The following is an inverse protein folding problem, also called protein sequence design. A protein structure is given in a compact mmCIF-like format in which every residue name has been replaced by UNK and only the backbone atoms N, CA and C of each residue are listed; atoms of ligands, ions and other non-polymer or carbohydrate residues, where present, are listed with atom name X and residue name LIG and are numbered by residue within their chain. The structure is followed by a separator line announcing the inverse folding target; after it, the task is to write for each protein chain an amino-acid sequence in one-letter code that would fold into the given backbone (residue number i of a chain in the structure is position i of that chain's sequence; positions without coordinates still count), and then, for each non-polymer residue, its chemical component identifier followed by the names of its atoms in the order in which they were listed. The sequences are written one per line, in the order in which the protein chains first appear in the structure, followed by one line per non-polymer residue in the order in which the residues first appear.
data_IF_575639331947
#
_entry.id   IF_575639331947
#
_cell.length_a   1.000
_cell.length_b   1.000
_cell.length_c   1.000
_cell.angle_alpha   90.00
_cell.angle_beta   90.00
_cell.angle_gamma   90.00
#
_symmetry.space_group_name_H-M   'P 1'
#
loop_
_entity.id
_entity.type
_entity.pdbx_description
1 polymer ?
2 non-polymer ?
3 non-polymer ?
4 non-polymer ?
5 water ?
#
# COMPACT_ATOMS: atom_id res chain seq x y z
N UNK A 2 -10.80 24.80 4.87
CA UNK A 2 -9.97 25.87 4.25
C UNK A 2 -8.48 25.65 4.56
N UNK A 3 -7.66 25.70 3.52
CA UNK A 3 -6.20 25.50 3.65
C UNK A 3 -5.44 26.80 3.84
N UNK A 4 -4.54 26.80 4.82
CA UNK A 4 -3.78 27.99 5.22
C UNK A 4 -2.28 27.79 4.96
N UNK A 5 -1.63 28.74 4.25
CA UNK A 5 -0.18 28.62 4.02
C UNK A 5 0.55 28.29 5.32
N UNK A 6 1.35 27.24 5.25
CA UNK A 6 2.29 26.86 6.32
C UNK A 6 1.66 26.15 7.52
N UNK A 7 0.52 26.65 7.98
CA UNK A 7 -0.18 26.04 9.12
C UNK A 7 -0.87 24.73 8.76
N UNK A 8 -1.49 24.69 7.58
CA UNK A 8 -2.17 23.50 7.08
C UNK A 8 -1.21 22.46 6.50
N UNK A 9 0.02 22.89 6.22
CA UNK A 9 0.94 22.10 5.43
C UNK A 9 1.28 20.75 6.07
N UNK A 10 1.18 19.70 5.25
CA UNK A 10 1.59 18.35 5.63
C UNK A 10 3.12 18.22 5.58
N UNK A 11 3.69 17.48 6.53
CA UNK A 11 5.10 17.11 6.54
C UNK A 11 5.44 16.17 5.38
N UNK A 12 6.24 16.64 4.44
CA UNK A 12 6.54 15.89 3.24
C UNK A 12 7.79 15.04 3.30
N UNK A 13 7.95 14.18 2.30
CA UNK A 13 9.08 13.27 2.21
C UNK A 13 10.24 13.93 1.46
N UNK A 14 11.45 13.74 1.97
CA UNK A 14 12.67 14.11 1.24
C UNK A 14 13.65 12.95 1.29
N UNK A 15 13.91 12.35 0.14
CA UNK A 15 14.78 11.20 0.12
C UNK A 15 14.87 10.50 -1.22
N UNK A 16 15.33 9.25 -1.18
CA UNK A 16 15.46 8.45 -2.39
C UNK A 16 14.07 8.02 -2.85
N UNK A 17 13.89 8.01 -4.17
CA UNK A 17 12.67 7.55 -4.83
C UNK A 17 12.98 6.37 -5.76
N UNK A 18 12.11 5.36 -5.73
CA UNK A 18 12.14 4.26 -6.69
C UNK A 18 11.21 4.58 -7.87
N UNK A 19 11.75 4.45 -9.09
CA UNK A 19 11.03 4.79 -10.31
C UNK A 19 11.37 6.19 -10.81
N UNK A 20 11.32 6.37 -12.14
CA UNK A 20 11.53 7.68 -12.75
C UNK A 20 10.24 8.22 -13.36
N UNK A 21 10.10 9.55 -13.36
CA UNK A 21 8.91 10.19 -13.92
C UNK A 21 8.38 11.36 -13.11
N UNK A 22 7.18 11.81 -13.49
CA UNK A 22 6.58 12.99 -12.88
C UNK A 22 5.58 12.61 -11.81
N UNK A 23 5.81 13.10 -10.60
CA UNK A 23 4.93 12.93 -9.45
C UNK A 23 4.11 14.18 -9.21
N UNK A 24 2.89 14.00 -8.74
CA UNK A 24 1.99 15.12 -8.53
C UNK A 24 1.21 14.93 -7.23
N UNK A 25 1.07 15.99 -6.45
CA UNK A 25 0.33 15.90 -5.20
C UNK A 25 -0.32 17.23 -4.82
N UNK A 26 -1.23 17.19 -3.84
CA UNK A 26 -1.83 18.39 -3.27
C UNK A 26 -1.54 18.40 -1.78
N UNK A 27 -0.93 19.49 -1.32
CA UNK A 27 -0.75 19.74 0.09
C UNK A 27 -2.07 20.25 0.67
N UNK A 28 -2.43 19.83 1.89
CA UNK A 28 -3.63 20.34 2.56
C UNK A 28 -3.78 21.87 2.59
N UNK A 29 -2.69 22.62 2.37
CA UNK A 29 -2.78 24.08 2.24
C UNK A 29 -3.44 24.49 0.93
N UNK A 30 -3.59 23.52 0.02
CA UNK A 30 -4.13 23.79 -1.30
C UNK A 30 -3.09 23.84 -2.42
N UNK A 31 -1.81 23.89 -2.05
CA UNK A 31 -0.72 23.91 -3.02
C UNK A 31 -0.63 22.62 -3.83
N UNK A 32 -0.39 22.78 -5.12
CA UNK A 32 -0.15 21.66 -6.02
C UNK A 32 1.36 21.53 -6.17
N UNK A 33 1.91 20.41 -5.72
CA UNK A 33 3.36 20.15 -5.76
C UNK A 33 3.69 19.12 -6.84
N UNK A 34 4.68 19.47 -7.67
CA UNK A 34 5.20 18.59 -8.71
C UNK A 34 6.61 18.14 -8.34
N UNK A 35 6.88 16.86 -8.58
CA UNK A 35 8.18 16.30 -8.37
C UNK A 35 8.64 15.60 -9.63
N UNK A 36 9.79 16.02 -10.15
CA UNK A 36 10.40 15.36 -11.31
C UNK A 36 11.47 14.41 -10.80
N UNK A 37 11.24 13.11 -10.98
CA UNK A 37 12.13 12.09 -10.42
C UNK A 37 13.01 11.47 -11.50
N UNK A 38 14.32 11.53 -11.28
CA UNK A 38 15.31 10.88 -12.13
C UNK A 38 16.48 10.41 -11.30
N UNK A 39 16.80 9.12 -11.47
CA UNK A 39 17.91 8.47 -10.77
C UNK A 39 17.85 8.60 -9.26
N UNK A 40 16.66 8.35 -8.70
CA UNK A 40 16.47 8.35 -7.24
C UNK A 40 16.18 9.71 -6.63
N UNK A 41 16.35 10.75 -7.43
CA UNK A 41 16.30 12.12 -6.92
C UNK A 41 15.09 12.88 -7.43
N UNK A 42 14.38 13.56 -6.53
CA UNK A 42 13.20 14.34 -6.91
C UNK A 42 13.44 15.84 -6.94
N UNK A 43 13.14 16.47 -8.07
CA UNK A 43 13.18 17.93 -8.19
C UNK A 43 11.81 18.52 -7.87
N UNK A 44 11.74 19.30 -6.80
CA UNK A 44 10.47 19.82 -6.24
C UNK A 44 10.12 21.18 -6.86
N UNK A 45 8.89 21.29 -7.37
CA UNK A 45 8.33 22.54 -7.88
C UNK A 45 7.03 22.80 -7.10
N UNK A 46 6.90 23.99 -6.53
CA UNK A 46 5.69 24.40 -5.81
C UNK A 46 5.65 25.89 -5.54
N UNK A 47 4.54 26.40 -4.96
CA UNK A 47 4.46 27.84 -4.70
C UNK A 47 5.21 28.27 -3.44
N UNK A 48 5.63 29.54 -3.37
CA UNK A 48 6.32 30.07 -2.17
C UNK A 48 5.43 29.97 -0.92
N UNK A 49 4.14 29.71 -1.14
CA UNK A 49 3.12 29.63 -0.09
C UNK A 49 3.13 28.32 0.73
N UNK A 50 3.81 27.30 0.20
CA UNK A 50 3.79 25.98 0.82
C UNK A 50 5.07 25.68 1.59
N UNK A 51 4.91 25.19 2.81
CA UNK A 51 6.04 24.72 3.63
C UNK A 51 6.85 23.61 2.95
N UNK A 52 6.20 22.82 2.09
CA UNK A 52 6.88 21.77 1.34
C UNK A 52 7.82 22.32 0.26
N UNK A 53 7.40 23.37 -0.42
CA UNK A 53 8.25 24.06 -1.39
C UNK A 53 9.55 24.54 -0.74
N UNK A 54 9.43 25.14 0.43
CA UNK A 54 10.58 25.70 1.13
C UNK A 54 11.49 24.68 1.79
N UNK A 55 10.92 23.59 2.30
CA UNK A 55 11.73 22.50 2.83
C UNK A 55 12.27 21.55 1.77
N UNK A 56 11.83 21.70 0.52
CA UNK A 56 12.15 20.73 -0.53
C UNK A 56 11.59 19.35 -0.20
N UNK A 57 10.34 19.31 0.26
CA UNK A 57 9.66 18.07 0.64
C UNK A 57 8.40 17.84 -0.23
N UNK A 58 7.94 16.58 -0.27
CA UNK A 58 6.80 16.18 -1.11
C UNK A 58 5.77 15.47 -0.24
N UNK A 59 4.58 16.09 -0.04
CA UNK A 59 3.59 15.44 0.84
C UNK A 59 2.83 14.32 0.12
N UNK A 60 2.95 13.11 0.66
CA UNK A 60 2.31 11.94 0.08
C UNK A 60 0.98 11.68 0.77
N UNK A 61 -0.08 11.61 -0.04
CA UNK A 61 -1.43 11.47 0.48
C UNK A 61 -2.36 10.93 -0.58
N UNK A 62 -3.66 10.93 -0.30
CA UNK A 62 -4.67 10.37 -1.19
C UNK A 62 -4.87 11.14 -2.49
N UNK A 63 -4.12 12.24 -2.68
CA UNK A 63 -4.23 13.04 -3.91
C UNK A 63 -2.89 13.05 -4.67
N UNK A 64 -2.01 12.13 -4.28
CA UNK A 64 -0.73 11.90 -4.93
C UNK A 64 -0.92 10.97 -6.13
N UNK A 65 -0.31 11.34 -7.25
CA UNK A 65 -0.31 10.53 -8.47
C UNK A 65 1.10 10.47 -9.06
N UNK A 66 1.37 9.45 -9.87
CA UNK A 66 2.65 9.35 -10.57
C UNK A 66 3.27 8.00 -10.34
N UNK A 67 4.31 7.65 -11.12
CA UNK A 67 4.82 6.26 -11.11
C UNK A 67 5.83 5.86 -10.02
N UNK A 68 6.12 6.77 -9.10
CA UNK A 68 7.23 6.58 -8.16
C UNK A 68 6.78 6.29 -6.73
N UNK A 69 7.68 5.73 -5.94
CA UNK A 69 7.42 5.47 -4.52
C UNK A 69 8.67 5.82 -3.71
N UNK A 70 8.50 6.28 -2.46
CA UNK A 70 9.66 6.56 -1.60
C UNK A 70 10.45 5.32 -1.21
N UNK A 71 11.77 5.48 -1.11
CA UNK A 71 12.64 4.47 -0.54
C UNK A 71 13.27 5.06 0.72
N UNK A 72 12.59 4.91 1.87
CA UNK A 72 13.05 5.62 3.05
C UNK A 72 14.36 5.10 3.62
N UNK A 73 14.99 5.92 4.45
CA UNK A 73 16.26 5.61 5.08
C UNK A 73 16.10 4.63 6.24
N UNK A 74 17.04 3.69 6.34
CA UNK A 74 17.07 2.67 7.40
C UNK A 74 17.17 3.19 8.85
N UNK A 75 17.68 4.39 9.06
CA UNK A 75 17.88 4.93 10.41
C UNK A 75 16.66 5.68 11.00
N UNK A 76 15.47 5.16 10.74
CA UNK A 76 14.24 5.74 11.28
C UNK A 76 14.12 5.37 12.76
N UNK A 77 13.47 6.22 13.56
CA UNK A 77 13.23 5.93 14.98
C UNK A 77 11.90 5.20 15.20
N UNK A 78 10.81 5.83 14.76
CA UNK A 78 9.48 5.26 14.92
C UNK A 78 8.77 5.19 13.56
N UNK A 79 7.88 4.21 13.44
CA UNK A 79 7.11 4.02 12.22
C UNK A 79 5.70 3.57 12.55
N UNK A 80 4.78 3.87 11.64
CA UNK A 80 3.42 3.38 11.71
C UNK A 80 3.27 2.21 10.76
N UNK A 81 2.82 1.07 11.29
CA UNK A 81 2.72 -0.14 10.51
C UNK A 81 1.29 -0.62 10.49
N UNK A 82 0.71 -0.66 9.29
CA UNK A 82 -0.68 -1.08 9.10
C UNK A 82 -0.76 -2.61 9.10
N UNK A 83 -1.19 -3.18 10.23
CA UNK A 83 -1.12 -4.63 10.46
C UNK A 83 -2.44 -5.34 10.18
N UNK A 84 -3.52 -4.56 10.06
CA UNK A 84 -4.84 -5.03 9.68
C UNK A 84 -5.53 -3.90 8.93
N UNK A 85 -6.70 -4.19 8.36
CA UNK A 85 -7.39 -3.26 7.48
C UNK A 85 -7.49 -1.82 8.02
N UNK A 86 -7.75 -1.68 9.31
CA UNK A 86 -7.93 -0.36 9.93
C UNK A 86 -7.25 -0.27 11.29
N UNK A 87 -6.25 -1.11 11.49
CA UNK A 87 -5.49 -1.10 12.73
C UNK A 87 -4.02 -0.87 12.44
N UNK A 88 -3.36 -0.17 13.36
CA UNK A 88 -1.94 0.12 13.24
C UNK A 88 -1.19 -0.32 14.47
N UNK A 89 0.06 -0.66 14.25
CA UNK A 89 1.01 -0.85 15.32
C UNK A 89 2.08 0.25 15.19
N UNK A 90 2.53 0.81 16.31
CA UNK A 90 3.70 1.67 16.28
C UNK A 90 4.94 0.83 16.53
N UNK A 91 5.94 1.02 15.68
CA UNK A 91 7.20 0.31 15.75
C UNK A 91 8.29 1.27 16.21
N UNK A 92 9.06 0.87 17.22
CA UNK A 92 10.22 1.64 17.65
C UNK A 92 11.50 0.86 17.32
N UNK A 93 12.43 1.53 16.64
CA UNK A 93 13.68 0.89 16.25
C UNK A 93 14.85 1.26 17.18
N UNK A 94 15.39 0.24 17.84
CA UNK A 94 16.63 0.38 18.62
C UNK A 94 17.70 -0.59 18.10
N UNK A 95 18.73 -0.02 17.48
CA UNK A 95 19.77 -0.79 16.81
C UNK A 95 19.21 -1.56 15.63
N UNK A 96 19.33 -2.89 15.69
CA UNK A 96 18.77 -3.78 14.67
C UNK A 96 17.48 -4.43 15.17
N UNK A 97 17.04 -4.01 16.36
CA UNK A 97 15.89 -4.62 17.01
C UNK A 97 14.68 -3.69 17.08
N UNK A 98 13.49 -4.25 16.93
CA UNK A 98 12.25 -3.47 16.87
C UNK A 98 11.23 -3.91 17.91
N UNK A 99 10.50 -2.93 18.44
CA UNK A 99 9.50 -3.15 19.50
C UNK A 99 8.17 -2.55 19.10
N UNK A 100 7.10 -3.24 19.47
CA UNK A 100 5.75 -2.69 19.30
C UNK A 100 5.44 -1.81 20.50
N UNK A 101 5.58 -0.50 20.34
CA UNK A 101 5.41 0.46 21.43
C UNK A 101 4.02 1.12 21.51
N UNK A 102 3.13 0.70 20.61
CA UNK A 102 1.79 1.29 20.51
C UNK A 102 0.90 0.52 19.56
N UNK A 103 -0.41 0.60 19.79
CA UNK A 103 -1.38 -0.09 18.97
C UNK A 103 -2.74 0.61 19.04
N UNK A 104 -3.50 0.54 17.96
CA UNK A 104 -4.76 1.28 17.89
C UNK A 104 -5.91 0.52 18.54
N UNK A 105 -5.73 -0.79 18.73
CA UNK A 105 -6.71 -1.64 19.39
C UNK A 105 -5.97 -2.72 20.20
N UNK A 106 -6.54 -3.10 21.34
CA UNK A 106 -5.97 -4.17 22.18
C UNK A 106 -6.04 -5.50 21.45
N UNK A 107 -5.02 -6.32 21.64
CA UNK A 107 -4.88 -7.64 20.99
C UNK A 107 -4.82 -7.65 19.46
N UNK A 108 -4.20 -6.64 18.85
CA UNK A 108 -3.99 -6.65 17.40
C UNK A 108 -3.09 -7.79 16.97
N UNK A 109 -3.48 -8.46 15.90
CA UNK A 109 -2.64 -9.48 15.28
C UNK A 109 -1.70 -8.77 14.28
N UNK A 110 -0.40 -8.88 14.53
CA UNK A 110 0.58 -8.42 13.57
C UNK A 110 1.56 -9.53 13.19
N UNK A 111 2.22 -9.40 12.01
CA UNK A 111 3.30 -10.30 11.62
C UNK A 111 4.44 -10.36 12.65
N UNK A 112 5.19 -11.46 12.64
CA UNK A 112 6.26 -11.66 13.63
C UNK A 112 7.57 -10.95 13.30
N UNK A 113 7.68 -10.49 12.05
CA UNK A 113 8.87 -9.77 11.59
C UNK A 113 8.48 -8.41 10.97
N UNK A 114 9.31 -7.39 11.14
CA UNK A 114 9.09 -6.11 10.46
C UNK A 114 9.41 -6.22 8.96
N UNK A 115 8.62 -5.53 8.12
CA UNK A 115 9.01 -5.44 6.72
C UNK A 115 10.06 -4.34 6.53
N UNK A 116 10.58 -4.20 5.31
CA UNK A 116 11.46 -3.07 4.98
C UNK A 116 10.70 -1.75 5.14
N UNK A 117 11.41 -0.66 5.50
CA UNK A 117 10.78 0.63 5.81
C UNK A 117 9.77 1.15 4.79
N UNK A 118 9.97 0.85 3.51
CA UNK A 118 9.03 1.31 2.49
C UNK A 118 7.61 0.75 2.64
N UNK A 119 7.45 -0.30 3.43
CA UNK A 119 6.12 -0.89 3.68
C UNK A 119 5.38 -0.26 4.88
N UNK A 120 6.08 0.62 5.59
CA UNK A 120 5.49 1.42 6.65
C UNK A 120 4.65 2.54 6.07
N UNK A 121 3.52 2.80 6.73
CA UNK A 121 2.60 3.86 6.34
C UNK A 121 3.19 5.24 6.58
N UNK A 122 3.98 5.33 7.63
CA UNK A 122 4.51 6.59 8.10
C UNK A 122 5.82 6.30 8.85
N UNK A 123 6.84 7.10 8.58
CA UNK A 123 8.12 6.96 9.24
C UNK A 123 8.50 8.31 9.85
N UNK A 124 8.72 8.32 11.16
CA UNK A 124 9.02 9.54 11.90
C UNK A 124 8.15 10.74 11.49
N UNK A 125 6.84 10.53 11.48
CA UNK A 125 5.87 11.59 11.17
C UNK A 125 5.71 11.91 9.69
N UNK A 126 6.37 11.15 8.83
CA UNK A 126 6.30 11.36 7.38
C UNK A 126 5.53 10.22 6.70
N UNK A 127 4.39 10.57 6.09
CA UNK A 127 3.56 9.62 5.34
C UNK A 127 4.23 9.18 4.04
N UNK A 128 4.18 7.88 3.77
CA UNK A 128 4.86 7.28 2.63
C UNK A 128 3.87 6.64 1.64
N UNK A 129 2.64 6.39 2.09
CA UNK A 129 1.64 5.74 1.24
C UNK A 129 0.54 6.70 0.84
N UNK A 130 -0.03 6.49 -0.33
CA UNK A 130 -1.06 7.38 -0.88
C UNK A 130 -2.37 7.14 -0.14
N UNK A 131 -2.86 5.90 -0.14
CA UNK A 131 -3.99 5.52 0.69
C UNK A 131 -3.57 5.00 2.07
N UNK A 132 -4.18 5.55 3.12
CA UNK A 132 -4.00 5.07 4.48
C UNK A 132 -5.22 5.42 5.32
N UNK A 133 -5.77 4.43 6.05
CA UNK A 133 -6.87 4.72 6.97
C UNK A 133 -6.45 5.60 8.14
N UNK A 134 -7.41 6.33 8.70
CA UNK A 134 -7.15 7.17 9.86
C UNK A 134 -6.59 6.31 11.00
N UNK A 135 -5.54 6.81 11.64
CA UNK A 135 -4.93 6.13 12.77
C UNK A 135 -5.64 6.59 14.03
N UNK A 136 -6.23 5.63 14.74
CA UNK A 136 -6.85 5.88 16.02
C UNK A 136 -5.79 6.23 17.06
N UNK A 137 -6.18 6.86 18.17
CA UNK A 137 -5.19 7.10 19.23
C UNK A 137 -4.45 5.80 19.62
N UNK A 138 -3.13 5.89 19.76
CA UNK A 138 -2.31 4.72 20.04
C UNK A 138 -2.32 4.40 21.53
N UNK A 139 -2.55 3.13 21.85
CA UNK A 139 -2.55 2.65 23.22
C UNK A 139 -1.15 2.17 23.57
N UNK A 140 -0.58 2.74 24.62
CA UNK A 140 0.82 2.53 24.94
C UNK A 140 1.05 1.85 26.29
N UNK A 141 -0.03 1.69 27.05
CA UNK A 141 0.04 1.13 28.39
C UNK A 141 -1.01 0.05 28.54
N UNK A 142 -0.58 -1.08 29.11
CA UNK A 142 -1.47 -2.17 29.53
C UNK A 142 -2.31 -2.81 28.44
N UNK A 143 -1.73 -2.90 27.23
CA UNK A 143 -2.35 -3.61 26.11
C UNK A 143 -1.39 -4.69 25.60
N UNK A 144 -1.92 -5.64 24.83
CA UNK A 144 -1.12 -6.74 24.27
C UNK A 144 -1.40 -6.93 22.79
N UNK A 145 -0.42 -7.46 22.06
CA UNK A 145 -0.62 -7.86 20.67
C UNK A 145 -0.48 -9.37 20.45
N UNK A 146 -1.09 -9.85 19.38
CA UNK A 146 -1.11 -11.28 19.05
C UNK A 146 -0.19 -11.63 17.87
N UNK A 147 0.70 -12.57 18.10
CA UNK A 147 1.42 -13.21 17.01
C UNK A 147 1.01 -14.69 17.00
N UNK A 148 0.09 -15.00 16.09
CA UNK A 148 -0.54 -16.32 16.01
C UNK A 148 -1.43 -16.56 17.22
N UNK A 149 -1.02 -17.49 18.07
CA UNK A 149 -1.74 -17.79 19.31
C UNK A 149 -1.19 -17.01 20.51
N UNK A 150 0.11 -16.71 20.47
CA UNK A 150 0.79 -16.04 21.58
C UNK A 150 0.44 -14.56 21.77
N UNK A 151 0.37 -14.14 23.03
CA UNK A 151 0.17 -12.74 23.40
C UNK A 151 1.48 -12.15 23.88
N UNK A 152 1.71 -10.88 23.53
CA UNK A 152 2.88 -10.14 24.00
C UNK A 152 2.45 -8.77 24.50
N UNK A 153 3.06 -8.31 25.58
CA UNK A 153 2.72 -7.00 26.17
C UNK A 153 3.32 -5.88 25.35
N UNK A 154 2.63 -4.75 25.29
CA UNK A 154 3.13 -3.55 24.58
C UNK A 154 4.51 -3.12 25.11
N UNK A 155 5.44 -2.89 24.19
CA UNK A 155 6.84 -2.61 24.54
C UNK A 155 7.74 -3.79 24.23
N UNK A 156 7.12 -4.96 24.02
CA UNK A 156 7.84 -6.20 23.70
C UNK A 156 8.49 -6.16 22.33
N UNK A 157 9.60 -6.88 22.20
CA UNK A 157 10.25 -7.12 20.93
C UNK A 157 9.41 -8.09 20.10
N UNK A 158 9.51 -7.98 18.78
CA UNK A 158 8.82 -8.91 17.88
C UNK A 158 9.47 -10.30 17.93
N UNK A 159 8.66 -11.37 17.81
CA UNK A 159 9.16 -12.74 17.94
C UNK A 159 10.43 -13.04 17.11
N UNK A 160 10.34 -12.88 15.78
CA UNK A 160 11.43 -13.24 14.88
C UNK A 160 12.43 -12.11 14.69
N UNK A 161 13.63 -12.27 15.25
CA UNK A 161 14.75 -11.37 15.02
C UNK A 161 16.09 -12.00 15.43
N UNK B 3 -2.72 4.85 -26.00
CA UNK B 3 -4.04 5.43 -25.58
C UNK B 3 -5.15 5.09 -26.54
N UNK B 4 -5.51 3.81 -26.60
CA UNK B 4 -6.54 3.32 -27.52
C UNK B 4 -7.81 2.93 -26.76
N UNK B 5 -8.98 3.45 -27.19
CA UNK B 5 -10.26 3.08 -26.58
C UNK B 5 -10.54 1.57 -26.60
N UNK B 6 -11.05 1.07 -25.47
CA UNK B 6 -11.46 -0.33 -25.25
C UNK B 6 -10.31 -1.32 -25.12
N UNK B 7 -9.35 -1.26 -26.02
CA UNK B 7 -8.29 -2.26 -26.08
C UNK B 7 -7.14 -1.96 -25.11
N UNK B 8 -6.90 -0.66 -24.87
CA UNK B 8 -5.93 -0.22 -23.88
C UNK B 8 -6.45 -0.31 -22.45
N UNK B 9 -7.74 -0.61 -22.29
CA UNK B 9 -8.41 -0.46 -21.01
C UNK B 9 -7.99 -1.45 -19.93
N UNK B 10 -7.65 -0.91 -18.77
CA UNK B 10 -7.36 -1.69 -17.59
C UNK B 10 -8.65 -2.29 -17.05
N UNK B 11 -8.61 -3.55 -16.60
CA UNK B 11 -9.74 -4.18 -15.91
C UNK B 11 -9.92 -3.50 -14.56
N UNK B 12 -11.09 -2.89 -14.34
CA UNK B 12 -11.33 -2.13 -13.14
C UNK B 12 -12.00 -2.91 -12.04
N UNK B 13 -12.02 -2.32 -10.84
CA UNK B 13 -12.65 -2.92 -9.67
C UNK B 13 -14.15 -2.58 -9.60
N UNK B 14 -14.93 -3.56 -9.17
CA UNK B 14 -16.33 -3.34 -8.81
C UNK B 14 -16.62 -4.12 -7.54
N UNK B 15 -17.03 -3.41 -6.49
CA UNK B 15 -17.32 -4.07 -5.23
C UNK B 15 -17.44 -3.09 -4.10
N UNK B 16 -17.31 -3.58 -2.88
CA UNK B 16 -17.40 -2.73 -1.70
C UNK B 16 -16.13 -1.88 -1.62
N UNK B 17 -16.30 -0.66 -1.13
CA UNK B 17 -15.24 0.30 -0.89
C UNK B 17 -15.36 0.72 0.56
N UNK B 18 -14.22 1.04 1.19
CA UNK B 18 -14.28 1.62 2.52
C UNK B 18 -13.95 3.12 2.49
N UNK B 19 -14.79 3.90 3.17
CA UNK B 19 -14.65 5.34 3.16
C UNK B 19 -15.62 5.90 2.15
N UNK B 20 -16.21 7.04 2.44
CA UNK B 20 -17.13 7.67 1.49
C UNK B 20 -16.51 8.91 0.87
N UNK B 21 -16.92 9.20 -0.36
CA UNK B 21 -16.41 10.38 -1.06
C UNK B 21 -16.17 10.16 -2.54
N UNK B 22 -15.37 11.05 -3.13
CA UNK B 22 -15.13 11.03 -4.57
C UNK B 22 -13.75 10.48 -4.91
N UNK B 23 -13.75 9.50 -5.81
CA UNK B 23 -12.55 8.88 -6.34
C UNK B 23 -12.40 9.32 -7.77
N UNK B 24 -11.18 9.50 -8.21
CA UNK B 24 -10.90 9.82 -9.61
C UNK B 24 -9.73 9.00 -10.08
N UNK B 25 -9.69 8.70 -11.35
CA UNK B 25 -8.61 7.93 -11.94
C UNK B 25 -8.54 8.18 -13.43
N UNK B 26 -7.45 7.74 -14.04
CA UNK B 26 -7.30 7.78 -15.49
C UNK B 26 -7.04 6.35 -15.96
N UNK B 27 -7.89 5.86 -16.86
CA UNK B 27 -7.67 4.58 -17.52
C UNK B 27 -6.53 4.71 -18.55
N UNK B 28 -5.75 3.62 -18.76
CA UNK B 28 -4.69 3.62 -19.76
C UNK B 28 -5.11 4.02 -21.18
N UNK B 29 -6.42 4.01 -21.45
CA UNK B 29 -6.93 4.51 -22.73
C UNK B 29 -6.94 6.04 -22.80
N UNK B 30 -6.97 6.68 -21.62
CA UNK B 30 -6.95 8.14 -21.53
C UNK B 30 -8.16 8.74 -20.83
N UNK B 31 -9.17 7.89 -20.61
CA UNK B 31 -10.42 8.28 -20.00
C UNK B 31 -10.26 8.60 -18.52
N UNK B 32 -10.85 9.72 -18.11
CA UNK B 32 -10.94 10.12 -16.73
C UNK B 32 -12.24 9.53 -16.19
N UNK B 33 -12.13 8.75 -15.11
CA UNK B 33 -13.29 8.09 -14.50
C UNK B 33 -13.48 8.62 -13.10
N UNK B 34 -14.72 8.91 -12.75
CA UNK B 34 -15.08 9.43 -11.45
C UNK B 34 -15.96 8.41 -10.77
N UNK B 35 -15.66 8.12 -9.50
CA UNK B 35 -16.49 7.26 -8.69
C UNK B 35 -17.00 7.98 -7.46
N UNK B 36 -18.33 7.98 -7.29
CA UNK B 36 -18.93 8.54 -6.10
C UNK B 36 -19.27 7.38 -5.18
N UNK B 37 -18.62 7.37 -4.02
CA UNK B 37 -18.80 6.28 -3.05
C UNK B 37 -19.70 6.77 -1.93
N UNK B 38 -20.81 6.04 -1.75
CA UNK B 38 -21.79 6.33 -0.71
C UNK B 38 -22.32 4.98 -0.23
N UNK B 39 -22.27 4.77 1.08
CA UNK B 39 -22.66 3.50 1.73
C UNK B 39 -21.85 2.28 1.26
N UNK B 40 -20.58 2.52 0.91
CA UNK B 40 -19.69 1.47 0.40
C UNK B 40 -19.82 1.20 -1.09
N UNK B 41 -20.75 1.90 -1.74
CA UNK B 41 -21.13 1.59 -3.10
C UNK B 41 -20.74 2.70 -4.06
N UNK B 42 -20.18 2.32 -5.22
CA UNK B 42 -19.65 3.30 -6.15
C UNK B 42 -20.51 3.50 -7.40
N UNK B 43 -20.85 4.76 -7.67
CA UNK B 43 -21.46 5.13 -8.94
C UNK B 43 -20.36 5.65 -9.87
N UNK B 44 -20.25 5.03 -11.04
CA UNK B 44 -19.22 5.38 -12.02
C UNK B 44 -19.71 6.43 -13.03
N UNK B 45 -18.86 7.42 -13.28
CA UNK B 45 -19.07 8.37 -14.37
C UNK B 45 -17.85 8.32 -15.29
N UNK B 46 -18.07 7.99 -16.55
CA UNK B 46 -16.97 7.96 -17.51
C UNK B 46 -17.46 8.20 -18.92
N UNK B 47 -16.54 8.31 -19.90
CA UNK B 47 -16.92 8.42 -21.30
C UNK B 47 -17.25 7.04 -21.87
N UNK B 48 -18.02 6.99 -22.97
CA UNK B 48 -18.40 5.71 -23.56
C UNK B 48 -17.29 5.13 -24.46
N UNK B 49 -16.13 5.77 -24.39
CA UNK B 49 -14.93 5.35 -25.10
C UNK B 49 -14.10 4.32 -24.29
N UNK B 50 -14.50 4.09 -23.04
CA UNK B 50 -13.74 3.26 -22.10
C UNK B 50 -14.57 2.05 -21.65
N UNK B 51 -13.94 0.87 -21.66
CA UNK B 51 -14.56 -0.37 -21.20
C UNK B 51 -15.06 -0.28 -19.78
N UNK B 52 -14.34 0.45 -18.92
CA UNK B 52 -14.76 0.63 -17.53
C UNK B 52 -16.14 1.28 -17.34
N UNK B 53 -16.49 2.23 -18.20
CA UNK B 53 -17.80 2.87 -18.13
C UNK B 53 -18.92 1.87 -18.44
N UNK B 54 -18.72 1.06 -19.47
CA UNK B 54 -19.67 0.02 -19.84
C UNK B 54 -19.85 -1.05 -18.77
N UNK B 55 -18.76 -1.43 -18.11
CA UNK B 55 -18.81 -2.51 -17.14
C UNK B 55 -19.07 -2.07 -15.71
N UNK B 56 -19.19 -0.77 -15.47
CA UNK B 56 -19.39 -0.25 -14.11
C UNK B 56 -18.16 -0.32 -13.21
N UNK B 57 -16.98 -0.37 -13.82
CA UNK B 57 -15.74 -0.65 -13.07
C UNK B 57 -14.82 0.57 -12.95
N UNK B 58 -13.90 0.51 -11.98
CA UNK B 58 -13.02 1.62 -11.66
C UNK B 58 -11.56 1.15 -11.67
N UNK B 59 -10.78 1.59 -12.67
CA UNK B 59 -9.39 1.12 -12.79
C UNK B 59 -8.43 1.81 -11.80
N UNK B 60 -7.96 1.05 -10.82
CA UNK B 60 -7.05 1.56 -9.80
C UNK B 60 -5.61 1.47 -10.28
N UNK B 61 -4.88 2.57 -10.16
CA UNK B 61 -3.52 2.66 -10.68
C UNK B 61 -2.81 3.87 -10.12
N UNK B 62 -1.68 4.21 -10.71
CA UNK B 62 -0.81 5.27 -10.21
C UNK B 62 -1.41 6.68 -10.36
N UNK B 63 -2.57 6.78 -11.02
CA UNK B 63 -3.22 8.05 -11.26
C UNK B 63 -4.55 8.16 -10.56
N UNK B 64 -4.76 7.27 -9.59
CA UNK B 64 -5.98 7.23 -8.79
C UNK B 64 -5.86 8.16 -7.60
N UNK B 65 -6.89 8.97 -7.37
CA UNK B 65 -6.94 9.93 -6.25
C UNK B 65 -8.28 9.76 -5.53
N UNK B 66 -8.33 10.17 -4.26
CA UNK B 66 -9.56 10.12 -3.49
C UNK B 66 -9.38 9.38 -2.16
N UNK B 67 -10.30 9.59 -1.22
CA UNK B 67 -10.12 9.07 0.14
C UNK B 67 -10.53 7.60 0.39
N UNK B 68 -10.91 6.85 -0.64
CA UNK B 68 -11.47 5.50 -0.45
C UNK B 68 -10.55 4.39 -0.94
N UNK B 69 -10.78 3.17 -0.45
CA UNK B 69 -10.01 2.00 -0.85
C UNK B 69 -10.93 0.81 -1.16
N UNK B 70 -10.53 -0.07 -2.09
CA UNK B 70 -11.32 -1.28 -2.26
C UNK B 70 -11.30 -2.18 -1.02
N UNK B 71 -12.44 -2.81 -0.73
CA UNK B 71 -12.52 -3.84 0.30
C UNK B 71 -13.07 -5.12 -0.36
N UNK B 72 -12.17 -5.95 -0.93
CA UNK B 72 -12.64 -7.07 -1.73
C UNK B 72 -13.12 -8.24 -0.88
N UNK B 73 -13.94 -9.09 -1.49
CA UNK B 73 -14.46 -10.29 -0.85
C UNK B 73 -13.32 -11.29 -0.64
N UNK B 74 -13.37 -12.04 0.48
CA UNK B 74 -12.32 -13.03 0.74
C UNK B 74 -12.46 -14.29 -0.13
N UNK B 75 -13.36 -14.25 -1.10
CA UNK B 75 -13.69 -15.38 -1.97
C UNK B 75 -12.93 -15.43 -3.31
N UNK B 76 -11.74 -14.82 -3.37
CA UNK B 76 -10.93 -14.79 -4.60
C UNK B 76 -10.35 -16.17 -4.93
N UNK B 77 -9.92 -16.36 -6.17
CA UNK B 77 -9.20 -17.57 -6.54
C UNK B 77 -7.69 -17.35 -6.48
N UNK B 78 -7.20 -16.38 -7.25
CA UNK B 78 -5.79 -16.01 -7.25
C UNK B 78 -5.57 -14.54 -6.88
N UNK B 79 -4.40 -14.27 -6.28
CA UNK B 79 -4.04 -12.91 -5.90
C UNK B 79 -2.54 -12.68 -6.09
N UNK B 80 -2.15 -11.43 -6.36
CA UNK B 80 -0.74 -11.01 -6.36
C UNK B 80 -0.41 -10.30 -5.08
N UNK B 81 0.65 -10.75 -4.42
CA UNK B 81 0.99 -10.31 -3.09
C UNK B 81 2.41 -9.79 -3.12
N UNK B 82 2.56 -8.50 -2.81
CA UNK B 82 3.86 -7.85 -2.84
C UNK B 82 4.58 -8.10 -1.51
N UNK B 83 5.58 -8.96 -1.54
CA UNK B 83 6.31 -9.35 -0.32
C UNK B 83 7.67 -8.65 -0.19
N UNK B 84 8.14 -8.03 -1.27
CA UNK B 84 9.36 -7.22 -1.20
C UNK B 84 9.21 -6.02 -2.12
N UNK B 85 10.18 -5.12 -2.07
CA UNK B 85 10.16 -3.88 -2.84
C UNK B 85 9.70 -4.09 -4.28
N UNK B 86 10.35 -5.00 -5.00
CA UNK B 86 10.01 -5.28 -6.39
C UNK B 86 9.70 -6.75 -6.64
N UNK B 87 9.37 -7.50 -5.58
CA UNK B 87 9.07 -8.93 -5.75
C UNK B 87 7.64 -9.32 -5.33
N UNK B 88 7.02 -10.18 -6.14
CA UNK B 88 5.67 -10.66 -5.86
C UNK B 88 5.61 -12.17 -5.72
N UNK B 89 4.65 -12.61 -4.93
CA UNK B 89 4.24 -13.99 -4.88
C UNK B 89 2.79 -14.09 -5.43
N UNK B 90 2.47 -15.17 -6.15
CA UNK B 90 1.09 -15.46 -6.47
C UNK B 90 0.55 -16.45 -5.47
N UNK B 91 -0.63 -16.14 -4.95
CA UNK B 91 -1.35 -16.95 -3.99
C UNK B 91 -2.60 -17.50 -4.66
N UNK B 92 -2.80 -18.81 -4.52
CA UNK B 92 -4.04 -19.46 -4.93
C UNK B 92 -4.79 -19.92 -3.68
N UNK B 93 -6.08 -19.63 -3.64
CA UNK B 93 -6.92 -20.03 -2.52
C UNK B 93 -7.77 -21.23 -2.92
N UNK B 94 -7.82 -22.22 -2.02
CA UNK B 94 -8.77 -23.33 -2.12
C UNK B 94 -9.39 -23.47 -0.74
N UNK B 95 -10.72 -23.29 -0.68
CA UNK B 95 -11.45 -23.27 0.57
C UNK B 95 -10.80 -22.27 1.48
N UNK B 96 -10.38 -22.71 2.67
CA UNK B 96 -9.71 -21.84 3.62
C UNK B 96 -8.18 -21.91 3.57
N UNK B 97 -7.66 -22.66 2.60
CA UNK B 97 -6.21 -22.87 2.46
C UNK B 97 -5.62 -22.03 1.33
N UNK B 98 -4.37 -21.64 1.49
CA UNK B 98 -3.66 -20.76 0.57
C UNK B 98 -2.31 -21.35 0.17
N UNK B 99 -2.02 -21.34 -1.13
CA UNK B 99 -0.80 -21.90 -1.73
C UNK B 99 -0.04 -20.86 -2.54
N UNK B 100 1.28 -20.88 -2.44
CA UNK B 100 2.14 -20.06 -3.30
C UNK B 100 2.38 -20.78 -4.62
N UNK B 101 1.73 -20.30 -5.68
CA UNK B 101 1.78 -20.99 -6.96
C UNK B 101 2.71 -20.28 -7.94
N UNK B 102 3.37 -19.22 -7.48
CA UNK B 102 4.27 -18.48 -8.34
C UNK B 102 5.01 -17.38 -7.62
N UNK B 103 6.15 -17.00 -8.18
CA UNK B 103 7.01 -15.96 -7.59
C UNK B 103 7.81 -15.27 -8.68
N UNK B 104 8.17 -14.02 -8.47
CA UNK B 104 8.87 -13.26 -9.52
C UNK B 104 10.37 -13.57 -9.52
N UNK B 105 10.86 -14.06 -8.38
CA UNK B 105 12.27 -14.43 -8.25
C UNK B 105 12.41 -15.63 -7.31
N UNK B 106 13.40 -16.48 -7.56
CA UNK B 106 13.64 -17.65 -6.71
C UNK B 106 13.99 -17.21 -5.29
N UNK B 107 13.46 -17.95 -4.31
CA UNK B 107 13.74 -17.74 -2.89
C UNK B 107 13.21 -16.46 -2.27
N UNK B 108 12.13 -15.91 -2.81
CA UNK B 108 11.46 -14.79 -2.15
C UNK B 108 11.10 -15.16 -0.71
N UNK B 109 11.27 -14.19 0.19
CA UNK B 109 10.88 -14.36 1.56
C UNK B 109 9.43 -13.89 1.70
N UNK B 110 8.55 -14.74 2.18
CA UNK B 110 7.22 -14.24 2.47
C UNK B 110 6.69 -14.56 3.86
N UNK B 111 5.76 -13.73 4.36
CA UNK B 111 5.09 -14.01 5.64
C UNK B 111 4.39 -15.36 5.57
N UNK B 112 4.21 -16.01 6.72
CA UNK B 112 3.62 -17.37 6.70
C UNK B 112 2.11 -17.38 6.60
N UNK B 113 1.50 -16.23 6.81
CA UNK B 113 0.05 -16.07 6.71
C UNK B 113 -0.33 -15.05 5.65
N UNK B 114 -1.32 -15.39 4.83
CA UNK B 114 -1.89 -14.43 3.91
C UNK B 114 -2.54 -13.30 4.71
N UNK B 115 -2.39 -12.05 4.23
CA UNK B 115 -3.13 -10.96 4.82
C UNK B 115 -4.57 -10.94 4.28
N UNK B 116 -5.38 -10.04 4.83
CA UNK B 116 -6.70 -9.73 4.28
C UNK B 116 -6.58 -9.26 2.84
N UNK B 117 -7.59 -9.58 2.00
CA UNK B 117 -7.63 -9.36 0.55
C UNK B 117 -7.22 -7.95 0.08
N UNK B 118 -7.47 -6.92 0.89
CA UNK B 118 -7.14 -5.56 0.46
C UNK B 118 -5.65 -5.22 0.56
N UNK B 119 -4.87 -6.12 1.18
CA UNK B 119 -3.41 -6.00 1.18
C UNK B 119 -2.75 -6.61 -0.07
N UNK B 120 -3.54 -7.33 -0.86
CA UNK B 120 -3.09 -7.87 -2.15
C UNK B 120 -3.04 -6.75 -3.21
N UNK B 121 -2.01 -6.77 -4.05
CA UNK B 121 -1.84 -5.80 -5.11
C UNK B 121 -2.87 -6.03 -6.22
N UNK B 122 -3.18 -7.30 -6.46
CA UNK B 122 -4.17 -7.73 -7.45
C UNK B 122 -4.99 -8.87 -6.88
N UNK B 123 -6.26 -8.91 -7.22
CA UNK B 123 -7.11 -10.06 -6.95
C UNK B 123 -7.79 -10.42 -8.28
N UNK B 124 -7.57 -11.66 -8.72
CA UNK B 124 -8.07 -12.17 -9.99
C UNK B 124 -8.00 -11.16 -11.15
N UNK B 125 -6.80 -10.64 -11.40
CA UNK B 125 -6.54 -9.78 -12.55
C UNK B 125 -6.96 -8.34 -12.39
N UNK B 126 -7.55 -8.01 -11.24
CA UNK B 126 -7.96 -6.64 -10.93
C UNK B 126 -7.02 -6.01 -9.91
N UNK B 127 -6.35 -4.93 -10.31
CA UNK B 127 -5.43 -4.19 -9.46
C UNK B 127 -6.19 -3.43 -8.39
N UNK B 128 -5.66 -3.46 -7.16
CA UNK B 128 -6.32 -2.82 -6.01
C UNK B 128 -5.49 -1.70 -5.40
N UNK B 129 -4.20 -1.64 -5.77
CA UNK B 129 -3.28 -0.66 -5.19
C UNK B 129 -2.89 0.43 -6.17
N UNK B 130 -2.77 1.65 -5.64
CA UNK B 130 -2.44 2.82 -6.45
C UNK B 130 -1.00 2.70 -6.97
N UNK B 131 -0.04 2.53 -6.06
CA UNK B 131 1.32 2.20 -6.48
C UNK B 131 1.58 0.69 -6.45
N UNK B 132 2.12 0.18 -7.55
CA UNK B 132 2.57 -1.20 -7.65
C UNK B 132 3.72 -1.25 -8.65
N UNK B 133 4.88 -1.77 -8.23
CA UNK B 133 5.95 -1.97 -9.21
C UNK B 133 5.57 -3.02 -10.24
N UNK B 134 6.23 -2.99 -11.40
CA UNK B 134 5.96 -3.95 -12.48
C UNK B 134 6.14 -5.38 -11.99
N UNK B 135 5.24 -6.27 -12.42
CA UNK B 135 5.36 -7.67 -12.05
C UNK B 135 6.19 -8.40 -13.09
N UNK B 136 7.37 -8.85 -12.68
CA UNK B 136 8.24 -9.64 -13.55
C UNK B 136 7.56 -10.97 -13.83
N UNK B 137 8.05 -11.73 -14.83
CA UNK B 137 7.40 -13.00 -15.15
C UNK B 137 7.32 -13.94 -13.93
N UNK B 138 6.15 -14.53 -13.69
CA UNK B 138 5.96 -15.42 -12.55
C UNK B 138 6.62 -16.77 -12.82
N UNK B 139 7.55 -17.12 -11.94
CA UNK B 139 8.17 -18.44 -11.98
C UNK B 139 7.25 -19.41 -11.23
N UNK B 140 6.82 -20.47 -11.93
CA UNK B 140 5.85 -21.43 -11.37
C UNK B 140 6.37 -22.87 -11.23
N UNK B 141 7.64 -23.10 -11.52
CA UNK B 141 8.19 -24.45 -11.33
C UNK B 141 9.66 -24.49 -10.91
N UNK B 142 9.99 -25.47 -10.07
CA UNK B 142 11.36 -25.72 -9.64
C UNK B 142 12.03 -24.51 -8.95
N UNK B 143 11.19 -23.67 -8.35
CA UNK B 143 11.64 -22.54 -7.54
C UNK B 143 11.14 -22.75 -6.12
N UNK B 144 11.74 -22.03 -5.16
CA UNK B 144 11.36 -22.16 -3.76
C UNK B 144 11.06 -20.80 -3.11
N UNK B 145 10.19 -20.79 -2.11
CA UNK B 145 9.99 -19.60 -1.28
C UNK B 145 10.44 -19.88 0.13
N UNK B 146 10.76 -18.81 0.85
CA UNK B 146 11.20 -18.92 2.23
C UNK B 146 10.15 -18.38 3.19
N UNK B 147 9.92 -19.13 4.25
CA UNK B 147 9.15 -18.65 5.41
C UNK B 147 10.01 -18.81 6.66
N UNK B 148 10.65 -17.72 7.07
CA UNK B 148 11.65 -17.79 8.13
C UNK B 148 12.88 -18.55 7.66
N UNK B 149 13.12 -19.72 8.24
CA UNK B 149 14.30 -20.55 7.91
C UNK B 149 13.95 -21.81 7.12
N UNK B 150 12.67 -21.95 6.77
CA UNK B 150 12.21 -23.13 6.04
C UNK B 150 11.93 -22.79 4.58
N UNK B 151 12.35 -23.68 3.68
CA UNK B 151 12.11 -23.52 2.25
C UNK B 151 11.07 -24.50 1.76
N UNK B 152 10.26 -24.05 0.80
CA UNK B 152 9.18 -24.86 0.26
C UNK B 152 9.14 -24.72 -1.25
N UNK B 153 8.88 -25.84 -1.93
CA UNK B 153 8.73 -25.81 -3.38
C UNK B 153 7.47 -25.01 -3.77
N UNK B 154 7.51 -24.32 -4.91
CA UNK B 154 6.30 -23.72 -5.48
C UNK B 154 5.17 -24.73 -5.57
N UNK B 155 3.98 -24.28 -5.20
CA UNK B 155 2.82 -25.14 -5.18
C UNK B 155 2.44 -25.43 -3.75
N UNK B 156 3.37 -25.18 -2.83
CA UNK B 156 3.20 -25.45 -1.39
C UNK B 156 2.20 -24.56 -0.71
N UNK B 157 1.44 -25.16 0.19
CA UNK B 157 0.56 -24.42 1.09
C UNK B 157 1.40 -23.52 1.98
N UNK B 158 0.88 -22.35 2.33
CA UNK B 158 1.58 -21.50 3.29
C UNK B 158 1.60 -22.22 4.63
N UNK B 159 2.77 -22.26 5.28
CA UNK B 159 3.04 -23.10 6.48
C UNK B 159 2.16 -22.81 7.69
N UNK B 160 1.61 -21.62 7.80
CA UNK B 160 0.80 -21.27 8.97
C UNK B 160 -0.67 -21.69 8.87
N UNK B 161 -0.90 -22.84 8.22
CA UNK B 161 -2.24 -23.40 8.12
C UNK B 161 -2.22 -24.90 8.37
X LIG C 1 1.48 23.36 1.97
X LIG D 1 -1.82 1.57 -2.46
X LIG D 1 -3.19 1.90 -2.56
X LIG D 1 -1.11 2.87 -2.24
X LIG D 1 -1.42 3.15 -0.91
X LIG D 1 0.39 2.75 -2.45
X LIG D 1 1.06 3.82 -1.80
X LIG E 1 15.61 14.33 -2.83
X LIG E 1 15.37 15.75 -3.35
X LIG E 1 16.07 16.80 -2.47
X LIG E 1 17.56 16.41 -2.36
X LIG E 1 17.73 15.05 -1.89
X LIG E 1 17.13 14.07 -2.74
X LIG E 1 15.89 18.10 -3.06
X LIG E 1 17.32 12.79 -2.13
X LIG E 1 18.56 12.09 -2.29
X LIG E 1 18.76 11.35 -0.95
X LIG E 1 18.86 12.31 0.24
X LIG E 1 14.96 13.35 -3.67
X LIG E 1 13.98 16.03 -3.32
X LIG E 1 18.31 17.31 -1.39
X LIG E 1 19.67 17.26 -1.80
X LIG E 1 15.42 19.10 -2.14
X LIG E 1 20.19 13.08 0.23
X LIG E 1 18.74 11.49 1.54
X LIG E 1 18.43 11.00 -3.37
X LIG E 1 19.48 10.91 -4.50
X LIG E 1 19.42 9.47 -5.03
X LIG E 1 20.93 11.25 -4.15
X LIG F 1 -10.51 2.83 -20.66
#
# INVERSE_FOLDING_TARGET
ALGVPFFSCQRGYKGVWRGDGIMQTTCPCGAQITGHVKNGSMRIVGPRTCSNTWHGTFPINAYTTGPCTPSPAPNYSRALWRVAAEEYVEVTRVGDFHYVTGMTTDNVKCPCQVPAPEFFTEVDGVRLHRYAPACKPLLREEVTFLVGLNQYLVGSQLPCEPEPDVAVLTSMDDDDK
ALGVPFFSCQRGYKGVWRGDGIMQTTCPCGAQITGHVKNGSMRIVGPRTCSNTWHGTFPINAYTTGPCTPSPAPNYSRALWRVAAEEYVEVTRVGDFHYVTGMTTDNVKCPCQVPAPEFFTEVDGVRLHRYAPACKPLLREEVTFLVGLNQYLVGSQLPCEPEPDVAVLTSMDDDDK
ZN ZN
GOL C1 O1 C2 O2 C3 O3
0BD C1 C2 C3 C4 O5 C6 O7 O16 C18 C19 C22 O49 O55 C57 O61 C10 C14 C13 C C12 C16 C15
ZN ZN
#
